data_IF_517195002078
#
_entry.id   IF_517195002078
#
_cell.length_a   1.000
_cell.length_b   1.000
_cell.length_c   1.000
_cell.angle_alpha   90.00
_cell.angle_beta   90.00
_cell.angle_gamma   90.00
#
_symmetry.space_group_name_H-M   'P 1'
#
loop_
_entity.id
_entity.type
_entity.pdbx_description
1 polymer ?
#
# COMPACT_ATOMS: atom_id res chain seq x y z
N UNK A 1 -4.92 -15.70 -4.36
CA UNK A 1 -4.87 -14.91 -3.08
C UNK A 1 -5.29 -16.00 -1.90
N UNK A 2 -4.67 -15.91 -1.15
CA UNK A 2 -5.18 -16.74 0.60
C UNK A 2 -5.23 -15.47 1.11
N UNK A 3 -6.88 -15.47 1.78
CA UNK A 3 -7.76 -14.11 2.61
C UNK A 3 -7.03 -14.59 4.01
N UNK A 4 -6.86 -13.67 4.81
CA UNK A 4 -6.71 -13.87 6.30
C UNK A 4 -4.85 -14.22 6.34
N UNK A 5 -3.88 -13.92 5.43
CA UNK A 5 -2.62 -14.13 5.70
C UNK A 5 -1.54 -12.92 5.77
N UNK A 6 -0.67 -13.45 6.11
CA UNK A 6 0.48 -12.12 6.33
C UNK A 6 0.98 -12.08 5.05
N UNK A 7 1.16 -11.12 4.38
CA UNK A 7 1.99 -11.06 3.13
C UNK A 7 3.26 -10.03 2.75
N UNK A 8 4.13 -10.33 2.26
CA UNK A 8 5.25 -9.52 2.22
C UNK A 8 4.85 -7.91 1.42
N UNK A 9 5.00 -6.87 1.68
CA UNK A 9 4.65 -6.26 0.92
C UNK A 9 5.53 -5.18 0.24
N UNK A 10 6.57 -4.45 0.78
CA UNK A 10 7.58 -3.87 1.03
C UNK A 10 8.62 -4.04 2.47
N UNK A 11 10.05 -3.56 1.75
CA UNK A 11 10.78 -3.27 2.87
C UNK A 11 11.36 -1.67 3.56
N UNK A 12 11.14 -1.43 4.67
CA UNK A 12 11.39 -0.18 5.29
C UNK A 12 12.23 0.83 4.97
N UNK A 13 13.55 0.38 4.05
CA UNK A 13 13.75 1.13 2.79
C UNK A 13 13.59 0.97 1.76
N UNK A 14 12.23 1.17 1.68
CA UNK A 14 11.47 1.23 0.15
C UNK A 14 10.81 2.54 0.38
N UNK A 15 10.41 3.03 1.58
CA UNK A 15 9.68 4.23 1.74
C UNK A 15 10.15 4.78 3.29
N UNK A 16 11.26 5.17 2.80
CA UNK A 16 12.52 6.00 3.80
C UNK A 16 12.00 6.73 5.02
N UNK A 17 11.32 8.01 4.05
CA UNK A 17 10.43 9.30 4.74
C UNK A 17 9.01 9.10 4.55
N UNK A 18 8.66 10.15 5.32
CA UNK A 18 6.86 10.25 5.66
C UNK A 18 6.88 11.20 4.34
N UNK A 19 5.97 10.76 3.94
CA UNK A 19 5.05 10.81 2.19
C UNK A 19 5.83 9.60 1.35
N UNK A 20 6.73 9.24 1.33
CA UNK A 20 7.03 7.93 0.40
C UNK A 20 6.15 6.92 0.81
N UNK A 21 5.65 6.35 -0.71
CA UNK A 21 4.79 5.40 -0.85
C UNK A 21 4.75 4.68 -1.81
N UNK A 22 4.66 3.27 -1.76
CA UNK A 22 4.50 2.28 -3.06
C UNK A 22 3.29 1.61 -3.24
N UNK A 23 2.92 1.10 -4.20
CA UNK A 23 2.15 0.43 -4.89
C UNK A 23 2.43 -1.18 -5.43
N UNK A 24 1.79 -1.82 -4.24
CA UNK A 24 2.13 -3.09 -3.89
C UNK A 24 1.20 -4.19 -4.62
N UNK A 25 1.20 -4.80 -5.54
CA UNK A 25 0.18 -5.73 -6.55
C UNK A 25 0.60 -7.07 -5.47
N UNK A 26 -0.60 -7.42 -4.86
CA UNK A 26 -0.81 -9.04 -3.84
C UNK A 26 -2.11 -9.60 -4.74
N UNK A 27 -1.74 -10.65 -4.99
CA UNK A 27 -2.73 -11.70 -5.91
C UNK A 27 -3.68 -10.20 -6.90
N UNK A 28 -5.03 -10.70 -7.06
CA UNK A 28 -5.69 -9.49 -7.59
C UNK A 28 -6.25 -8.03 -7.45
N UNK A 29 -5.51 -7.61 -6.03
CA UNK A 29 -5.84 -6.32 -5.56
C UNK A 29 -4.20 -5.44 -5.88
N UNK A 30 -4.68 -4.30 -5.85
CA UNK A 30 -3.37 -3.13 -5.64
C UNK A 30 -3.68 -2.52 -4.39
N UNK A 31 -2.01 -2.61 -3.57
CA UNK A 31 -2.02 -1.53 -2.18
C UNK A 31 -1.79 -0.61 -2.29
N UNK A 32 -1.61 0.35 -1.90
CA UNK A 32 -1.00 1.89 -1.30
C UNK A 32 -0.11 1.07 -0.20
N UNK A 33 0.85 1.30 -0.26
CA UNK A 33 1.94 1.14 0.93
C UNK A 33 2.36 2.49 1.30
N UNK A 34 2.38 3.30 2.46
CA UNK A 34 2.89 4.68 2.64
C UNK A 34 3.69 4.95 4.15
N UNK A 35 4.46 5.61 4.52
CA UNK A 35 4.72 5.84 5.37
C UNK A 35 4.15 7.47 6.37
N UNK A 36 3.13 7.57 7.03
CA UNK A 36 2.21 8.56 7.00
C UNK A 36 2.26 9.22 8.34
N UNK A 37 3.86 8.53 9.00
CA UNK A 37 4.32 9.55 10.60
C UNK A 37 5.83 8.70 10.85
N UNK A 38 6.67 9.03 11.42
CA UNK A 38 8.32 8.71 11.61
C UNK A 38 7.87 7.52 11.76
N UNK A 39 7.18 6.84 12.72
CA UNK A 39 7.17 5.71 13.20
C UNK A 39 5.72 5.00 12.47
N UNK A 40 5.06 5.32 11.66
CA UNK A 40 3.43 4.78 11.32
C UNK A 40 4.31 4.40 10.03
N UNK A 41 3.24 3.23 9.14
CA UNK A 41 3.42 2.81 8.01
C UNK A 41 1.80 2.26 7.89
N UNK A 42 0.84 2.63 6.67
CA UNK A 42 -0.29 2.07 6.56
C UNK A 42 -0.27 1.70 5.31
N UNK A 43 -1.23 0.52 5.20
CA UNK A 43 -1.57 -0.05 3.61
C UNK A 43 -2.91 -0.01 3.60
N UNK A 44 -3.48 0.84 2.09
CA UNK A 44 -4.86 1.00 1.73
C UNK A 44 -4.97 0.52 0.69
N UNK A 45 -6.07 0.12 -0.03
CA UNK A 45 -6.34 -0.39 -1.24
C UNK A 45 -6.51 0.75 -2.01
N UNK A 46 -5.47 0.48 -3.43
CA UNK A 46 -5.34 1.52 -3.87
C UNK A 46 -6.71 1.42 -5.02
N UNK A 47 -7.81 2.54 -4.30
CA UNK A 47 -9.18 2.45 -5.02
C UNK A 47 -9.63 3.79 -4.38
N UNK A 48 -10.27 4.59 -5.63
CA UNK A 48 -11.00 5.51 -4.92
C UNK A 48 -12.42 5.42 -4.48
N UNK A 49 -12.84 5.91 -3.30
CA UNK A 49 -13.79 5.43 -3.29
C UNK A 49 -15.14 5.99 -3.75
N UNK A 50 -15.50 7.28 -4.63
CA UNK A 50 -16.06 7.96 -5.37
C UNK A 50 -16.46 7.27 -6.42
N UNK A 51 -16.02 6.46 -7.28
CA UNK A 51 -15.68 5.94 -8.54
C UNK A 51 -14.91 4.55 -8.72
N UNK A 52 -14.64 3.82 -8.12
CA UNK A 52 -13.79 2.64 -8.02
C UNK A 52 -12.60 2.44 -8.93
N UNK A 53 -11.37 3.14 -9.21
CA UNK A 53 -10.76 3.41 -10.29
C UNK A 53 -9.11 3.35 -9.53
N UNK A 54 -8.48 2.28 -10.13
CA UNK A 54 -7.03 2.14 -9.56
C UNK A 54 -6.40 3.32 -9.43
N UNK A 55 -5.91 4.19 -8.59
CA UNK A 55 -5.29 5.50 -8.33
C UNK A 55 -4.26 5.39 -9.30
N UNK A 56 -4.44 6.06 -10.49
CA UNK A 56 -2.49 6.19 -10.86
C UNK A 56 -2.07 6.46 -10.03
N UNK A 57 -0.38 6.09 -9.66
CA UNK A 57 0.31 6.93 -8.74
C UNK A 57 1.64 5.70 -9.49
#
# INVERSE_FOLDING_TARGET
>A
MRPRVWQMACRKEDIPEVGDHIVCEIGDGAFLIMRSEPDRIKALYNACLHRTFETYV
#
